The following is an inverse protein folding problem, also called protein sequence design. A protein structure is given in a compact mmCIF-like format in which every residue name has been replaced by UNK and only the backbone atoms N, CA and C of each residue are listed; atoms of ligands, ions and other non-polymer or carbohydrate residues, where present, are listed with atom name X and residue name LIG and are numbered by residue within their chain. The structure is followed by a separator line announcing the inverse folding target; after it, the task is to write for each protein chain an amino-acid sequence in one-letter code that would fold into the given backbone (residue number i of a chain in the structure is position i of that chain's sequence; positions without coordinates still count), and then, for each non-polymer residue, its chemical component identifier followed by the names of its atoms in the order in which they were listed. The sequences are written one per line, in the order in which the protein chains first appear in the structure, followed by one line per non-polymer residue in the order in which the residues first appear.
data_IF_443864255852
#
_entry.id   IF_443864255852
#
_cell.length_a   1.000
_cell.length_b   1.000
_cell.length_c   1.000
_cell.angle_alpha   90.00
_cell.angle_beta   90.00
_cell.angle_gamma   90.00
#
_symmetry.space_group_name_H-M   'P 1'
#
loop_
_entity.id
_entity.type
_entity.pdbx_description
1 polymer ?
#
# COMPACT_ATOMS: atom_id res chain seq x y z
N UNK A 1 -16.34 -15.50 11.03
CA UNK A 1 -17.08 -14.85 10.05
C UNK A 1 -16.43 -15.47 8.10
N UNK A 2 -17.46 -16.22 8.05
CA UNK A 2 -17.61 -17.00 6.53
C UNK A 2 -17.24 -15.74 5.76
N UNK A 3 -16.41 -16.20 4.74
CA UNK A 3 -16.42 -15.11 3.51
C UNK A 3 -17.46 -14.55 2.71
N UNK A 4 -17.98 -13.64 2.36
CA UNK A 4 -18.97 -13.24 2.12
C UNK A 4 -18.83 -13.54 0.21
N UNK A 5 -19.56 -14.35 -0.68
CA UNK A 5 -19.54 -14.68 -1.75
C UNK A 5 -18.98 -13.37 -3.10
N UNK A 6 -17.88 -13.48 -3.69
CA UNK A 6 -17.21 -12.30 -4.38
C UNK A 6 -17.83 -12.09 -5.66
N UNK A 7 -19.16 -10.97 -5.65
CA UNK A 7 -19.64 -10.88 -7.24
C UNK A 7 -18.61 -10.04 -8.14
N UNK A 8 -18.64 -10.63 -9.28
CA UNK A 8 -17.60 -9.92 -10.23
C UNK A 8 -18.53 -9.87 -11.63
N UNK A 9 -18.38 -9.11 -12.22
CA UNK A 9 -19.30 -8.92 -14.51
C UNK A 9 -17.69 -8.58 -14.85
N UNK A 10 -18.01 -8.92 -15.62
CA UNK A 10 -16.46 -8.48 -17.11
C UNK A 10 -17.83 -7.99 -18.59
N UNK A 11 -16.67 -7.64 -19.23
CA UNK A 11 -16.94 -7.20 -20.67
C UNK A 11 -15.99 -7.16 -21.40
N UNK A 12 -16.15 -8.25 -22.37
CA UNK A 12 -15.01 -8.15 -23.52
C UNK A 12 -15.26 -7.32 -24.49
N UNK A 13 -14.25 -6.38 -25.09
CA UNK A 13 -15.02 -5.58 -26.26
C UNK A 13 -13.48 -4.84 -27.17
N UNK A 14 -13.86 -4.89 -28.21
CA UNK A 14 -12.88 -4.06 -29.04
C UNK A 14 -12.29 -2.75 -28.82
N UNK A 15 -11.55 -2.38 -28.55
CA UNK A 15 -11.23 -0.69 -28.44
C UNK A 15 -11.45 -0.15 -29.66
N UNK A 16 -12.83 0.54 -29.25
CA UNK A 16 -13.40 1.39 -30.87
C UNK A 16 -13.94 2.91 -29.82
N UNK A 17 -13.81 4.16 -30.63
CA UNK A 17 -14.53 4.73 -30.25
C UNK A 17 -15.90 5.04 -30.03
N UNK A 18 -17.16 4.27 -30.81
CA UNK A 18 -18.49 4.14 -30.84
C UNK A 18 -18.73 2.86 -29.51
N UNK A 19 -17.81 2.46 -29.10
CA UNK A 19 -17.74 1.65 -27.80
C UNK A 19 -17.28 1.98 -26.84
N UNK A 20 -17.05 3.16 -27.07
CA UNK A 20 -16.80 4.27 -25.26
C UNK A 20 -17.77 4.27 -24.03
N UNK A 21 -19.04 4.58 -24.67
CA UNK A 21 -20.29 4.41 -23.93
C UNK A 21 -20.56 3.62 -23.37
N UNK A 22 -20.57 2.20 -23.97
CA UNK A 22 -20.71 0.80 -23.76
C UNK A 22 -20.06 0.73 -22.54
N UNK A 23 -18.71 1.01 -22.28
CA UNK A 23 -17.71 0.94 -20.98
C UNK A 23 -18.09 1.73 -20.14
N UNK A 24 -18.48 2.89 -20.46
CA UNK A 24 -18.52 3.79 -19.33
C UNK A 24 -19.76 3.40 -18.46
N UNK A 25 -20.76 3.08 -19.40
CA UNK A 25 -22.39 2.65 -18.83
C UNK A 25 -22.14 1.08 -18.05
N UNK A 26 -21.06 0.43 -18.65
CA UNK A 26 -20.94 -1.06 -17.78
C UNK A 26 -20.30 -0.51 -16.72
N UNK A 27 -18.98 0.10 -16.33
CA UNK A 27 -18.38 0.52 -14.94
C UNK A 27 -19.67 1.39 -14.36
N UNK A 28 -20.78 2.39 -15.15
CA UNK A 28 -21.24 3.19 -13.98
C UNK A 28 -21.69 1.90 -12.95
N UNK A 29 -22.67 0.81 -13.91
CA UNK A 29 -23.45 -0.02 -13.64
C UNK A 29 -23.15 -0.70 -12.48
N UNK A 30 -22.27 -1.34 -13.00
CA UNK A 30 -21.15 -2.33 -11.94
C UNK A 30 -21.70 -1.90 -10.70
N UNK A 31 -20.57 -0.69 -10.97
CA UNK A 31 -20.49 0.29 -9.56
C UNK A 31 -21.76 0.35 -8.75
N UNK A 32 -22.54 1.22 -8.81
CA UNK A 32 -24.17 1.35 -8.10
C UNK A 32 -24.18 -0.19 -8.01
N UNK A 33 -24.52 -1.20 -8.55
CA UNK A 33 -24.93 -2.34 -7.88
C UNK A 33 -23.98 -3.36 -6.89
N UNK A 34 -22.60 -2.47 -6.69
CA UNK A 34 -21.44 -2.79 -5.63
C UNK A 34 -22.04 -1.91 -4.85
N UNK A 35 -23.06 -0.98 -4.21
CA UNK A 35 -22.74 -0.24 -3.29
C UNK A 35 -21.85 1.16 -3.19
N UNK A 36 -21.78 1.44 -4.43
CA UNK A 36 -20.53 2.76 -4.22
C UNK A 36 -21.47 3.57 -4.13
N UNK A 37 -21.06 4.51 -3.52
CA UNK A 37 -21.68 6.51 -3.61
C UNK A 37 -21.78 7.16 -4.99
N UNK A 38 -22.88 8.19 -5.29
CA UNK A 38 -22.52 8.72 -6.84
C UNK A 38 -21.48 9.11 -7.29
N UNK A 39 -20.81 9.95 -6.38
CA UNK A 39 -19.48 10.64 -6.67
C UNK A 39 -18.39 9.02 -7.04
N UNK A 40 -18.45 8.28 -6.18
CA UNK A 40 -17.29 7.36 -6.27
C UNK A 40 -17.74 6.54 -7.92
N UNK A 41 -19.10 6.65 -7.60
CA UNK A 41 -19.61 5.66 -9.32
C UNK A 41 -19.15 6.64 -10.35
N UNK A 42 -19.24 8.06 -10.34
CA UNK A 42 -18.82 8.94 -11.27
C UNK A 42 -17.34 8.57 -11.34
N UNK A 43 -16.76 9.16 -10.36
CA UNK A 43 -15.67 8.47 -10.66
C UNK A 43 -14.89 7.54 -11.45
N UNK A 44 -15.58 6.30 -11.13
CA UNK A 44 -15.04 5.19 -11.84
C UNK A 44 -15.52 5.18 -13.52
N UNK A 45 -16.94 5.75 -13.54
CA UNK A 45 -17.02 6.09 -14.56
C UNK A 45 -16.78 6.48 -15.84
N UNK A 46 -16.25 8.01 -15.52
CA UNK A 46 -15.57 9.07 -16.07
C UNK A 46 -13.93 8.08 -16.07
N UNK A 47 -13.41 7.59 -15.30
CA UNK A 47 -12.08 6.77 -15.29
C UNK A 47 -11.61 5.86 -16.70
N UNK A 48 -12.84 5.02 -16.52
CA UNK A 48 -13.07 4.07 -17.52
C UNK A 48 -13.13 5.18 -18.70
N UNK A 49 -13.98 6.02 -19.28
CA UNK A 49 -14.20 6.69 -20.50
C UNK A 49 -13.31 6.97 -20.93
N UNK A 50 -12.17 7.52 -19.94
CA UNK A 50 -11.26 8.50 -20.19
C UNK A 50 -9.92 7.78 -21.06
N UNK A 51 -9.86 6.32 -20.17
CA UNK A 51 -8.94 5.38 -20.45
C UNK A 51 -9.44 4.28 -21.79
N UNK A 52 -10.41 3.99 -22.00
CA UNK A 52 -11.32 3.47 -23.43
C UNK A 52 -11.24 4.55 -24.73
N UNK A 53 -11.23 6.07 -24.24
CA UNK A 53 -10.88 6.95 -25.17
C UNK A 53 -9.25 6.98 -25.80
N UNK A 54 -8.69 7.08 -24.45
CA UNK A 54 -6.85 7.09 -24.72
C UNK A 54 -6.64 5.96 -25.48
N UNK A 55 -7.08 4.77 -25.21
CA UNK A 55 -6.91 3.43 -26.09
C UNK A 55 -7.24 3.51 -27.01
N UNK A 56 -8.73 4.13 -27.71
CA UNK A 56 -9.13 4.12 -28.68
C UNK A 56 -8.18 5.37 -29.80
N UNK A 57 -7.84 6.21 -29.27
CA UNK A 57 -6.45 7.17 -29.87
C UNK A 57 -5.32 6.70 -30.33
N UNK A 58 -4.90 5.28 -29.39
CA UNK A 58 -3.59 4.99 -29.87
C UNK A 58 -3.19 3.23 -30.84
N UNK A 59 -2.33 2.75 -30.54
CA UNK A 59 -1.55 1.70 -31.48
C UNK A 59 -2.59 0.94 -30.44
N UNK A 60 -3.63 0.32 -29.91
CA UNK A 60 -4.68 -0.65 -29.61
C UNK A 60 -5.83 -0.64 -29.44
N UNK A 61 -6.46 0.87 -30.94
CA UNK A 61 -7.38 0.71 -31.66
C UNK A 61 -7.49 -0.85 -32.63
N UNK A 62 -8.73 -1.43 -32.23
CA UNK A 62 -9.46 -2.43 -33.19
C UNK A 62 -8.89 -3.96 -32.55
N UNK A 63 -7.95 -3.76 -31.50
CA UNK A 63 -7.30 -4.50 -30.36
C UNK A 63 -8.56 -4.79 -29.25
N UNK A 64 -8.77 -6.28 -28.66
CA UNK A 64 -9.24 -6.95 -27.81
C UNK A 64 -9.24 -6.18 -26.41
N UNK A 65 -10.39 -5.56 -25.49
CA UNK A 65 -9.98 -5.27 -23.84
C UNK A 65 -10.90 -5.99 -23.26
N UNK A 66 -10.43 -6.54 -22.20
CA UNK A 66 -11.23 -6.82 -21.09
C UNK A 66 -11.22 -5.95 -19.58
N UNK A 67 -12.72 -5.64 -19.59
CA UNK A 67 -12.73 -4.87 -18.20
C UNK A 67 -13.81 -6.05 -17.29
N UNK A 68 -12.92 -6.01 -15.86
CA UNK A 68 -13.54 -6.80 -15.15
C UNK A 68 -13.73 -5.95 -13.61
N UNK A 69 -14.70 -5.87 -13.20
CA UNK A 69 -15.32 -5.11 -12.14
C UNK A 69 -15.89 -6.07 -10.72
N UNK A 70 -14.76 -5.85 -9.71
CA UNK A 70 -15.43 -6.80 -8.96
C UNK A 70 -15.67 -5.98 -7.20
N UNK A 71 -16.08 -6.47 -7.06
CA UNK A 71 -16.62 -6.36 -5.57
C UNK A 71 -15.83 -6.80 -4.11
N UNK A 72 -15.25 -5.67 -3.65
CA UNK A 72 -14.91 -5.76 -2.43
C UNK A 72 -15.81 -5.20 -1.41
N UNK A 73 -15.86 -6.27 -0.11
CA UNK A 73 -16.55 -5.49 1.25
C UNK A 73 -16.48 -3.71 1.28
N UNK A 74 -15.70 -3.23 1.42
CA UNK A 74 -14.63 -2.10 1.19
C UNK A 74 -14.56 -1.14 0.62
N UNK A 75 -14.18 -1.92 -1.13
CA UNK A 75 -14.21 -1.08 -2.30
C UNK A 75 -14.23 -1.96 -3.48
N UNK A 76 -14.58 -1.41 -4.73
CA UNK A 76 -14.04 -1.83 -6.00
C UNK A 76 -13.32 -2.00 -6.62
N UNK A 77 -13.06 -2.88 -6.99
CA UNK A 77 -11.76 -3.25 -7.86
C UNK A 77 -12.20 -3.16 -9.59
N UNK A 78 -12.02 -2.07 -10.43
CA UNK A 78 -11.86 -2.36 -11.97
C UNK A 78 -10.31 -2.68 -12.68
N UNK A 79 -10.53 -3.84 -13.23
CA UNK A 79 -9.19 -4.63 -14.02
C UNK A 79 -9.71 -4.55 -15.47
N UNK A 80 -8.35 -3.70 -16.14
CA UNK A 80 -8.27 -3.38 -17.16
C UNK A 80 -7.16 -4.50 -17.82
N UNK A 81 -7.48 -5.54 -18.72
CA UNK A 81 -6.49 -6.63 -19.27
C UNK A 81 -6.39 -5.80 -21.03
N UNK A 82 -4.98 -5.66 -20.71
CA UNK A 82 -4.74 -4.42 -22.40
C UNK A 82 -3.72 -5.18 -23.38
N UNK A 83 -4.09 -5.39 -24.58
CA UNK A 83 -3.29 -5.63 -25.29
C UNK A 83 -1.98 -5.00 -25.67
N UNK A 84 -0.77 -5.11 -25.53
CA UNK A 84 0.33 -4.74 -25.45
C UNK A 84 1.10 -3.36 -25.15
N UNK A 85 2.19 -3.52 -24.76
CA UNK A 85 2.75 -1.95 -24.45
C UNK A 85 2.90 -0.52 -24.64
N UNK A 86 2.14 -0.42 -25.29
CA UNK A 86 1.99 1.33 -26.10
C UNK A 86 0.84 2.21 -25.09
N UNK A 87 0.56 1.83 -23.94
CA UNK A 87 0.18 2.44 -23.51
C UNK A 87 0.14 4.07 -22.89
N UNK A 88 0.48 5.08 -23.04
CA UNK A 88 0.70 6.26 -22.79
C UNK A 88 0.14 6.12 -21.11
N UNK A 89 1.29 5.58 -20.41
CA UNK A 89 1.33 6.47 -18.72
C UNK A 89 1.34 7.16 -17.78
N UNK A 90 2.25 8.20 -18.93
CA UNK A 90 2.81 9.51 -18.31
C UNK A 90 1.82 10.80 -17.39
N UNK A 91 0.21 10.43 -18.13
CA UNK A 91 -0.71 11.08 -17.16
C UNK A 91 -0.60 10.29 -15.64
N UNK A 92 -0.30 9.56 -15.36
CA UNK A 92 -0.35 8.82 -14.15
C UNK A 92 0.74 8.98 -12.81
N UNK A 93 1.91 9.94 -13.81
CA UNK A 93 2.84 10.65 -12.91
C UNK A 93 1.95 11.76 -12.35
N UNK A 94 2.55 12.47 -11.07
CA UNK A 94 1.90 13.12 -9.86
C UNK A 94 1.89 14.44 -10.65
N UNK A 95 3.01 14.69 -11.09
CA UNK A 95 3.84 15.73 -11.82
C UNK A 95 3.19 16.05 -13.38
N UNK A 96 2.30 15.19 -13.74
CA UNK A 96 1.75 15.05 -14.78
C UNK A 96 0.91 16.69 -15.39
N UNK A 97 1.05 17.75 -15.91
CA UNK A 97 0.18 19.04 -16.33
C UNK A 97 0.00 18.87 -17.92
N UNK A 98 -1.62 19.72 -17.24
CA UNK A 98 -1.95 20.11 -18.79
C UNK A 98 -1.18 21.43 -19.05
N UNK A 99 -0.92 21.85 -20.10
CA UNK A 99 -0.27 22.42 -20.41
C UNK A 99 -1.44 23.53 -21.50
N UNK A 100 -2.06 24.63 -21.49
CA UNK A 100 -3.01 25.36 -22.06
C UNK A 100 -3.03 25.58 -23.84
N UNK A 101 -1.34 25.90 -23.53
CA UNK A 101 -0.65 26.72 -24.89
C UNK A 101 -0.11 25.03 -25.87
N UNK A 102 -0.57 23.85 -25.39
CA UNK A 102 -0.23 22.59 -26.14
C UNK A 102 -1.89 21.87 -26.36
N UNK A 103 -2.24 21.69 -27.51
CA UNK A 103 -3.34 20.67 -28.28
C UNK A 103 -3.86 19.43 -27.63
N UNK A 104 -2.04 18.92 -27.89
CA UNK A 104 -1.98 17.49 -27.29
C UNK A 104 -1.85 17.11 -25.57
N UNK A 105 -2.13 17.98 -24.94
CA UNK A 105 -1.93 18.27 -23.86
C UNK A 105 -3.38 18.37 -22.63
N UNK A 106 -4.32 19.23 -23.44
CA UNK A 106 -5.59 19.45 -23.31
C UNK A 106 -6.30 17.80 -23.47
N UNK A 107 -5.72 16.93 -24.94
CA UNK A 107 -5.74 15.52 -25.04
C UNK A 107 -5.64 14.42 -23.86
N UNK A 108 -5.12 15.16 -23.37
CA UNK A 108 -4.27 14.33 -22.23
C UNK A 108 -5.00 14.38 -20.79
N UNK A 109 -5.45 15.67 -20.70
CA UNK A 109 -6.63 16.34 -19.53
C UNK A 109 -6.99 14.78 -18.54
N UNK A 110 -8.14 14.19 -19.39
CA UNK A 110 -8.67 13.70 -18.85
C UNK A 110 -8.22 12.44 -18.64
N UNK A 111 -7.38 11.48 -18.73
CA UNK A 111 -6.27 10.98 -18.35
C UNK A 111 -5.64 11.15 -16.49
N UNK A 112 -5.51 12.25 -16.83
CA UNK A 112 -4.52 13.19 -15.65
C UNK A 112 -6.10 13.05 -14.44
N UNK A 113 -7.19 13.26 -15.11
CA UNK A 113 -8.39 13.34 -14.29
C UNK A 113 -8.56 12.15 -13.41
N UNK A 114 -8.95 11.06 -14.27
CA UNK A 114 -9.42 10.32 -13.80
C UNK A 114 -8.67 9.39 -13.17
N UNK A 115 -7.52 9.51 -13.52
CA UNK A 115 -5.94 8.76 -12.20
C UNK A 115 -6.20 9.65 -10.86
N UNK A 116 -6.71 10.79 -10.83
CA UNK A 116 -7.08 11.48 -9.67
C UNK A 116 -8.59 11.30 -9.25
N UNK A 117 -9.19 10.70 -9.93
CA UNK A 117 -10.67 10.17 -9.18
C UNK A 117 -10.62 8.74 -8.26
N UNK A 118 -9.39 7.86 -8.79
CA UNK A 118 -9.45 6.60 -8.03
C UNK A 118 -8.78 7.28 -6.88
N UNK A 119 -9.03 5.52 -5.71
CA UNK A 119 -8.76 5.56 -4.30
C UNK A 119 -6.98 5.06 -4.48
N UNK A 120 -6.72 4.52 -6.21
CA UNK A 120 -5.48 3.92 -5.88
C UNK A 120 -5.40 3.18 -7.19
N UNK A 121 -4.39 2.99 -7.94
CA UNK A 121 -4.43 1.81 -8.85
C UNK A 121 -3.00 0.60 -9.01
N UNK A 122 -2.93 -0.68 -9.85
CA UNK A 122 -1.68 -1.44 -9.80
C UNK A 122 -1.44 -1.45 -11.10
N UNK A 123 -0.15 -1.59 -11.41
CA UNK A 123 0.15 -2.36 -13.11
C UNK A 123 0.94 -3.37 -13.12
N UNK A 124 0.48 -4.31 -14.09
CA UNK A 124 1.39 -5.44 -13.86
C UNK A 124 1.47 -5.87 -15.25
N UNK A 125 2.83 -6.36 -15.42
CA UNK A 125 3.08 -6.81 -16.98
C UNK A 125 2.19 -8.53 -16.76
N UNK A 126 1.47 -8.99 -17.85
CA UNK A 126 0.91 -10.40 -18.01
C UNK A 126 1.97 -10.64 -19.60
N UNK A 127 1.95 -12.25 -19.33
CA UNK A 127 2.29 -12.77 -20.57
C UNK A 127 1.81 -11.93 -21.74
N UNK A 128 0.19 -11.61 -22.06
CA UNK A 128 -0.25 -11.59 -23.30
C UNK A 128 -0.78 -10.03 -23.56
N UNK A 129 -0.05 -8.98 -22.54
CA UNK A 129 -0.18 -7.34 -22.43
C UNK A 129 0.38 -6.58 -20.96
N UNK A 130 -0.80 -6.20 -20.72
CA UNK A 130 -0.97 -5.23 -19.53
C UNK A 130 -1.88 -5.30 -18.62
N UNK A 131 -2.01 -5.30 -17.23
CA UNK A 131 -3.12 -5.46 -16.55
C UNK A 131 -3.12 -4.13 -15.52
N UNK A 132 -4.26 -3.07 -15.78
CA UNK A 132 -3.93 -1.94 -15.25
C UNK A 132 -5.49 -1.72 -14.15
N UNK A 133 -5.59 -2.19 -12.82
CA UNK A 133 -6.32 -2.24 -11.64
C UNK A 133 -6.22 -0.77 -11.27
N UNK A 134 -7.75 -0.33 -10.99
CA UNK A 134 -7.96 1.07 -10.88
C UNK A 134 -8.62 0.46 -9.35
N UNK A 135 -8.61 1.35 -8.21
CA UNK A 135 -9.70 0.78 -6.59
C UNK A 135 -10.63 1.98 -6.37
N UNK A 136 -11.25 1.70 -6.45
CA UNK A 136 -12.18 2.98 -5.69
C UNK A 136 -12.71 2.17 -4.07
N UNK A 137 -12.65 3.41 -3.44
CA UNK A 137 -13.33 2.63 -2.04
C UNK A 137 -14.61 2.85 -1.58
N UNK A 138 -15.39 2.50 -0.68
CA UNK A 138 -16.61 3.12 -0.18
C UNK A 138 -16.55 4.21 0.79
N UNK A 139 -17.41 5.01 0.90
CA UNK A 139 -17.31 5.98 1.98
C UNK A 139 -17.27 5.53 2.90
N UNK A 140 -16.43 5.95 3.79
CA UNK A 140 -16.43 5.72 5.43
C UNK A 140 -16.28 7.15 6.19
N UNK A 141 -17.47 7.44 7.11
CA UNK A 141 -17.11 8.71 8.22
C UNK A 141 -15.71 8.48 8.97
N UNK A 142 -14.85 9.49 8.81
CA UNK A 142 -13.94 9.57 9.97
C UNK A 142 -14.40 9.64 10.80
N UNK A 143 -14.03 9.08 12.49
CA UNK A 143 -14.23 9.01 13.56
C UNK A 143 -13.72 10.42 14.30
N UNK A 144 -14.59 11.39 14.66
CA UNK A 144 -14.35 12.49 15.55
C UNK A 144 -14.53 12.14 17.08
N UNK A 145 -12.85 12.86 17.95
CA UNK A 145 -13.02 13.04 18.99
C UNK A 145 -12.46 11.84 19.50
N UNK A 146 -12.18 11.94 20.88
CA UNK A 146 -11.60 11.05 21.99
C UNK A 146 -12.65 9.94 22.06
N UNK A 147 -12.54 8.59 22.56
CA UNK A 147 -13.05 7.77 22.98
C UNK A 147 -13.63 8.33 24.69
N UNK A 148 -14.46 8.26 24.92
CA UNK A 148 -14.83 8.55 26.09
C UNK A 148 -14.80 8.04 27.40
N UNK A 149 -14.88 6.49 27.05
CA UNK A 149 -15.67 5.44 28.45
C UNK A 149 -14.57 5.74 29.48
N UNK A 150 -14.49 4.68 30.62
CA UNK A 150 -13.24 4.57 31.25
C UNK A 150 -12.63 2.81 31.16
N UNK A 151 -11.57 3.60 30.83
CA UNK A 151 -10.40 2.01 30.95
C UNK A 151 -10.33 1.38 32.48
N UNK A 152 -10.41 0.00 32.36
CA UNK A 152 -9.94 -0.44 33.48
C UNK A 152 -9.12 -1.67 33.80
N UNK A 153 -7.99 -1.99 34.71
CA UNK A 153 -7.27 -3.32 34.73
C UNK A 153 -7.82 -4.42 34.44
N UNK A 154 -7.81 -5.54 33.64
CA UNK A 154 -8.66 -6.81 33.66
C UNK A 154 -8.02 -7.56 34.58
N UNK A 155 -8.56 -8.00 35.57
CA UNK A 155 -8.07 -9.46 36.43
C UNK A 155 -7.78 -10.56 35.56
N UNK A 156 -9.01 -10.90 34.83
CA UNK A 156 -8.93 -11.80 33.58
C UNK A 156 -9.66 -11.44 32.30
N UNK A 157 -9.02 -12.37 31.15
CA UNK A 157 -9.25 -12.25 30.03
C UNK A 157 -9.25 -13.59 29.11
N UNK A 158 -9.36 -13.52 27.95
CA UNK A 158 -9.26 -14.13 27.08
C UNK A 158 -9.41 -13.23 25.71
N UNK A 159 -8.10 -14.14 25.02
CA UNK A 159 -7.87 -13.65 23.30
C UNK A 159 -8.82 -14.00 22.43
N UNK A 160 -10.14 -13.50 21.73
CA UNK A 160 -10.99 -13.96 21.16
C UNK A 160 -10.58 -12.63 19.56
N UNK A 161 -11.48 -13.45 18.85
CA UNK A 161 -12.27 -12.25 17.45
C UNK A 161 -12.46 -11.25 17.79
N UNK A 162 -12.91 -9.86 17.97
CA UNK A 162 -13.99 -9.15 18.02
C UNK A 162 -15.29 -9.64 17.09
N UNK A 163 -16.31 -8.71 17.75
CA UNK A 163 -17.44 -8.81 16.98
C UNK A 163 -17.20 -7.27 16.34
N UNK A 164 -18.52 -6.47 15.26
CA UNK A 164 -18.17 -5.47 14.25
C UNK A 164 -18.55 -4.36 15.63
N UNK A 165 -18.46 -4.09 16.71
CA UNK A 165 -18.81 -3.30 17.56
C UNK A 165 -17.65 -2.67 18.62
N UNK A 166 -17.74 -4.02 19.07
CA UNK A 166 -16.63 -4.76 19.87
C UNK A 166 -14.56 -4.03 19.10
N UNK A 167 -15.04 -4.40 18.05
CA UNK A 167 -13.84 -4.01 16.42
C UNK A 167 -13.79 -2.18 16.47
N UNK A 168 -14.79 -1.61 16.17
CA UNK A 168 -15.27 -0.37 16.27
C UNK A 168 -14.53 0.40 17.72
N UNK A 169 -14.59 -0.10 18.65
CA UNK A 169 -14.30 0.43 20.19
C UNK A 169 -12.88 0.26 20.20
N UNK A 170 -12.57 -0.79 19.83
CA UNK A 170 -11.12 -1.37 19.79
C UNK A 170 -10.07 -0.24 19.08
N UNK A 171 -10.65 0.07 17.48
CA UNK A 171 -9.90 0.85 17.17
C UNK A 171 -10.11 2.22 17.55
N UNK A 172 -11.18 2.81 18.09
CA UNK A 172 -11.16 4.12 18.65
C UNK A 172 -10.26 4.50 20.09
N UNK A 173 -10.21 3.33 20.79
CA UNK A 173 -9.37 3.19 22.13
C UNK A 173 -8.18 3.21 21.38
N UNK A 174 -7.62 2.44 20.84
CA UNK A 174 -6.27 2.34 19.82
C UNK A 174 -5.70 4.35 19.68
N UNK A 175 -6.80 4.73 18.92
CA UNK A 175 -6.51 6.24 18.36
C UNK A 175 -6.41 7.29 19.46
N UNK A 176 -7.02 6.85 20.81
CA UNK A 176 -7.26 7.74 22.03
C UNK A 176 -5.77 7.47 22.73
N UNK A 177 -5.13 6.77 22.59
CA UNK A 177 -4.20 5.87 23.65
C UNK A 177 -2.86 5.58 23.03
N UNK A 178 -3.00 5.98 21.57
CA UNK A 178 -1.36 5.78 20.83
C UNK A 178 -1.41 6.43 19.95
N UNK A 179 -0.14 7.41 20.01
CA UNK A 179 0.38 8.44 18.76
C UNK A 179 0.22 8.06 17.45
N UNK A 180 -0.04 8.62 15.92
CA UNK A 180 -0.68 8.28 14.96
C UNK A 180 0.58 7.65 14.21
N UNK A 181 1.59 8.07 14.38
CA UNK A 181 2.86 6.95 13.93
C UNK A 181 2.54 5.33 14.42
N UNK A 182 1.67 5.06 15.43
CA UNK A 182 1.80 3.62 15.98
C UNK A 182 0.53 3.12 15.00
N UNK A 183 -0.66 3.83 14.45
CA UNK A 183 -1.98 3.38 14.25
C UNK A 183 -1.89 2.63 12.65
N UNK A 184 -2.30 1.63 12.07
CA UNK A 184 -2.66 2.03 10.89
C UNK A 184 -3.72 3.16 10.08
N UNK A 185 -3.22 3.51 9.27
CA UNK A 185 -4.25 4.86 8.11
C UNK A 185 -5.82 4.55 8.41
N UNK A 186 -6.16 2.72 8.04
CA UNK A 186 -7.69 2.51 8.41
C UNK A 186 -7.63 2.70 9.11
N UNK A 187 -7.29 3.05 10.76
CA UNK A 187 -7.75 3.23 11.84
C UNK A 187 -8.44 4.57 12.03
N UNK A 188 -8.71 5.49 10.54
CA UNK A 188 -9.56 6.85 10.78
C UNK A 188 -10.54 6.25 10.70
N UNK A 189 -10.92 5.08 9.94
CA UNK A 189 -12.52 5.34 9.57
C UNK A 189 -12.52 3.17 10.06
N UNK A 190 -13.14 3.15 11.49
CA UNK A 190 -13.54 1.68 12.12
C UNK A 190 -14.47 1.32 10.69
N UNK A 191 -15.40 2.02 10.76
CA UNK A 191 -16.54 0.96 9.83
C UNK A 191 -15.64 0.53 8.90
N UNK A 192 -14.74 1.03 7.94
CA UNK A 192 -13.28 0.54 6.92
C UNK A 192 -13.10 -0.48 7.98
N UNK A 193 -12.17 -0.56 8.95
CA UNK A 193 -11.40 -2.11 9.31
C UNK A 193 -12.61 -2.84 9.78
N UNK A 194 -13.63 -2.35 10.00
CA UNK A 194 -14.81 -3.72 10.17
C UNK A 194 -15.45 -4.56 8.38
N UNK A 195 -15.22 -4.19 7.69
CA UNK A 195 -15.33 -4.45 6.53
C UNK A 195 -14.07 -5.07 5.90
N UNK A 196 -13.21 -4.17 5.89
CA UNK A 196 -11.68 -5.17 5.68
C UNK A 196 -11.67 -6.49 6.44
N UNK A 197 -12.07 -6.60 7.63
CA UNK A 197 -12.45 -8.23 8.37
C UNK A 197 -12.78 -8.65 7.86
N UNK A 198 -14.00 -8.38 7.41
CA UNK A 198 -15.54 -9.11 6.77
C UNK A 198 -14.44 -9.57 5.42
N UNK A 199 -13.76 -9.03 4.63
CA UNK A 199 -13.19 -9.01 3.62
C UNK A 199 -12.24 -10.36 3.51
N UNK A 200 -11.56 -10.33 5.13
CA UNK A 200 -10.34 -11.02 5.05
C UNK A 200 -9.26 -10.46 5.16
N UNK A 201 -9.17 -9.27 4.77
CA UNK A 201 -7.97 -8.43 4.78
C UNK A 201 -6.95 -8.53 6.19
N UNK A 202 -8.19 -7.95 6.88
CA UNK A 202 -7.98 -7.59 8.08
C UNK A 202 -8.07 -8.91 8.90
N UNK A 203 -7.24 -9.90 9.93
CA UNK A 203 -7.90 -10.69 11.07
C UNK A 203 -7.29 -9.57 12.65
N UNK A 204 -7.98 -9.27 13.67
CA UNK A 204 -8.16 -8.70 14.89
C UNK A 204 -8.33 -9.59 15.93
N UNK A 205 -7.53 -9.47 16.72
CA UNK A 205 -7.79 -10.34 18.15
C UNK A 205 -7.56 -9.27 19.21
N UNK A 206 -8.61 -9.23 20.26
CA UNK A 206 -8.87 -8.63 21.47
C UNK A 206 -8.73 -9.29 22.29
N UNK A 207 -8.33 -8.80 23.40
CA UNK A 207 -7.90 -9.49 25.06
C UNK A 207 -9.16 -8.78 25.49
N UNK A 208 -9.92 -9.98 25.97
CA UNK A 208 -11.66 -8.63 26.75
C UNK A 208 -12.02 -9.88 27.52
N UNK A 209 -12.53 -9.30 28.90
CA UNK A 209 -13.24 -9.85 30.13
C UNK A 209 -14.86 -10.82 29.46
N UNK A 210 -15.10 -11.45 30.30
CA UNK A 210 -16.28 -11.64 30.26
C UNK A 210 -17.81 -10.78 30.33
N UNK A 211 -17.41 -9.74 30.65
CA UNK A 211 -18.38 -8.85 30.58
C UNK A 211 -18.41 -7.85 29.20
N UNK A 212 -17.32 -7.90 28.37
CA UNK A 212 -17.03 -7.22 26.87
C UNK A 212 -15.93 -5.86 27.02
N UNK A 213 -15.46 -5.71 28.10
CA UNK A 213 -14.89 -4.87 28.28
C UNK A 213 -12.94 -5.53 27.42
N UNK A 214 -12.20 -4.04 26.53
CA UNK A 214 -11.49 -4.82 25.87
C UNK A 214 -10.11 -3.89 26.65
N UNK A 215 -9.41 -4.80 26.76
CA UNK A 215 -7.94 -4.70 27.87
C UNK A 215 -7.06 -4.17 26.80
N UNK A 216 -7.46 -4.88 25.76
CA UNK A 216 -6.09 -4.40 24.55
C UNK A 216 -6.44 -5.48 23.46
N UNK A 217 -5.64 -5.38 22.26
CA UNK A 217 -5.85 -5.79 20.44
C UNK A 217 -4.61 -5.72 19.79
N UNK A 218 -4.64 -6.69 18.72
CA UNK A 218 -3.56 -6.83 17.85
C UNK A 218 -4.06 -6.88 16.73
N UNK A 219 -3.65 -6.26 15.38
CA UNK A 219 -4.91 -6.41 13.67
C UNK A 219 -3.02 -6.78 12.77
N UNK A 220 -3.57 -7.68 12.01
CA UNK A 220 -3.05 -8.65 11.25
C UNK A 220 -3.56 -7.98 9.43
N UNK A 221 -2.90 -7.68 8.94
CA UNK A 221 -3.30 -7.36 7.85
C UNK A 221 -2.53 -8.17 6.27
N UNK A 222 -3.26 -9.41 5.74
CA UNK A 222 -3.45 -9.99 4.93
C UNK A 222 -2.77 -9.70 3.78
N UNK A 223 -1.73 -9.19 3.35
CA UNK A 223 -1.65 -9.13 1.36
C UNK A 223 -1.29 -10.47 0.83
N UNK A 224 -1.11 -10.23 -0.48
CA UNK A 224 -1.27 -11.53 -1.35
C UNK A 224 0.36 -12.21 -1.12
N UNK A 225 1.22 -11.39 -0.72
CA UNK A 225 2.69 -11.56 -0.38
C UNK A 225 2.80 -12.93 0.51
N UNK A 226 4.29 -13.10 1.19
CA UNK A 226 4.23 -14.50 1.82
C UNK A 226 4.80 -14.03 3.17
N UNK A 227 4.39 -12.83 3.74
CA UNK A 227 4.67 -12.41 4.55
C UNK A 227 3.43 -11.55 4.86
N UNK A 228 2.46 -11.61 6.43
CA UNK A 228 1.74 -10.90 6.92
C UNK A 228 2.15 -9.39 7.64
N UNK A 229 1.66 -8.26 7.33
CA UNK A 229 1.80 -7.25 8.16
C UNK A 229 1.03 -6.99 9.69
N UNK A 230 1.55 -6.57 10.57
CA UNK A 230 0.67 -6.44 11.56
C UNK A 230 1.07 -4.76 12.82
N UNK A 231 -0.14 -4.51 13.04
CA UNK A 231 0.36 -4.04 14.22
C UNK A 231 -0.19 -3.45 15.57
N UNK A 232 0.13 -3.51 16.51
CA UNK A 232 0.24 -3.22 17.91
C UNK A 232 1.20 -4.16 18.64
N UNK A 233 0.86 -4.17 19.63
CA UNK A 233 -0.19 -4.79 20.27
C UNK A 233 -0.43 -4.05 20.87
N UNK A 234 -1.81 -3.58 21.40
CA UNK A 234 -2.47 -1.82 21.71
C UNK A 234 -2.98 -2.61 23.07
N UNK A 235 -2.01 -1.95 24.07
CA UNK A 235 -2.95 -2.24 25.66
C UNK A 235 -3.53 -1.27 26.38
N UNK A 236 -4.61 -1.22 26.97
CA UNK A 236 -5.21 -0.48 27.84
C UNK A 236 -5.30 -0.25 29.13
N UNK A 237 -4.60 0.26 30.10
CA UNK A 237 -5.32 0.45 31.09
C UNK A 237 -4.87 -0.69 32.51
N UNK A 238 -3.54 -1.58 31.80
CA UNK A 238 -3.34 -2.72 32.87
C UNK A 238 -1.73 -1.68 33.49
N UNK A 239 -2.04 -2.27 34.32
CA UNK A 239 -0.56 -2.25 35.16
C UNK A 239 0.13 -2.81 34.98
N UNK A 240 0.48 -3.92 34.67
CA UNK A 240 1.38 -4.92 34.05
C UNK A 240 0.81 -5.45 32.52
N UNK A 241 1.00 -5.06 32.02
CA UNK A 241 1.40 -4.97 30.40
C UNK A 241 1.32 -6.51 29.80
N UNK A 242 2.56 -6.94 30.33
CA UNK A 242 3.54 -7.41 29.43
C UNK A 242 2.86 -8.92 29.61
N UNK A 243 2.29 -9.35 30.56
CA UNK A 243 1.36 -10.83 30.48
C UNK A 243 0.40 -10.90 28.79
N UNK A 244 -0.85 -9.66 28.70
CA UNK A 244 -1.47 -9.62 27.66
C UNK A 244 -1.03 -9.13 26.68
N UNK A 245 -0.17 -8.40 26.15
CA UNK A 245 1.03 -8.16 25.34
C UNK A 245 1.50 -9.77 24.65
N UNK A 246 2.19 -10.57 25.45
CA UNK A 246 2.54 -12.00 25.13
C UNK A 246 1.37 -12.82 24.67
N UNK A 247 0.23 -12.98 25.35
CA UNK A 247 -0.79 -13.82 24.87
C UNK A 247 -1.22 -13.30 23.44
N UNK A 248 -1.51 -11.88 23.33
CA UNK A 248 -2.00 -11.36 21.74
C UNK A 248 -1.20 -11.98 20.71
N UNK A 249 0.14 -11.52 21.00
CA UNK A 249 1.14 -11.84 19.91
C UNK A 249 1.40 -13.69 19.98
N UNK A 250 1.56 -13.96 20.50
CA UNK A 250 1.51 -15.71 20.62
C UNK A 250 -0.03 -16.18 19.92
N UNK A 251 -0.95 -15.39 20.10
CA UNK A 251 -2.20 -15.68 19.40
C UNK A 251 -2.22 -15.25 18.17
N UNK A 252 -1.80 -14.04 18.06
CA UNK A 252 -1.51 -14.01 16.58
C UNK A 252 -0.67 -14.51 15.77
N UNK A 253 0.55 -15.02 16.16
CA UNK A 253 1.30 -16.16 15.25
C UNK A 253 0.50 -17.11 15.31
N UNK A 254 0.02 -18.01 16.54
CA UNK A 254 -0.94 -18.98 16.57
C UNK A 254 -1.99 -19.08 15.19
N UNK A 255 -2.56 -17.96 14.98
CA UNK A 255 -3.41 -17.23 13.49
C UNK A 255 -3.03 -17.61 12.25
N UNK A 256 -1.13 -17.39 12.25
CA UNK A 256 -0.76 -17.35 11.09
C UNK A 256 -0.15 -19.24 11.18
N UNK A 257 -0.06 -20.30 12.08
CA UNK A 257 0.38 -21.36 11.25
C UNK A 257 -0.80 -21.88 10.61
N UNK A 258 0.36 -22.54 9.41
CA UNK A 258 -0.91 -23.16 8.41
C UNK A 258 -1.13 -22.71 7.63
N UNK A 259 -1.12 -21.61 7.52
CA UNK A 259 -1.51 -20.57 6.62
C UNK A 259 -0.49 -20.42 5.12
N UNK A 260 0.68 -21.17 5.63
CA UNK A 260 1.99 -21.25 4.31
C UNK A 260 2.63 -19.50 4.25
N UNK A 261 2.31 -18.53 5.30
CA UNK A 261 2.90 -17.31 5.45
C UNK A 261 4.10 -17.83 6.21
N UNK A 262 5.11 -17.06 5.49
CA UNK A 262 6.19 -17.18 6.20
C UNK A 262 6.82 -16.46 7.14
N UNK A 263 6.05 -15.46 7.18
CA UNK A 263 6.91 -14.05 8.27
C UNK A 263 6.06 -13.03 8.79
N UNK A 264 6.07 -12.47 9.70
CA UNK A 264 5.06 -11.24 10.33
C UNK A 264 5.80 -9.79 10.13
N UNK A 265 5.50 -9.26 10.14
CA UNK A 265 6.81 -7.75 9.96
C UNK A 265 5.52 -7.00 10.56
N UNK A 266 5.85 -6.18 12.28
CA UNK A 266 5.25 -5.09 12.64
C UNK A 266 5.66 -3.51 12.07
N UNK A 267 4.91 -3.29 11.36
CA UNK A 267 5.13 -1.89 10.55
C UNK A 267 4.87 -0.62 11.72
N UNK A 268 3.90 -0.84 13.17
CA UNK A 268 3.03 -0.07 13.77
C UNK A 268 3.29 -0.51 15.20
N UNK A 269 4.70 -0.92 15.67
CA UNK A 269 5.21 -1.21 16.76
C UNK A 269 4.64 -0.56 18.13
N UNK A 270 4.72 -1.09 18.89
CA UNK A 270 3.74 -0.07 20.27
C UNK A 270 5.53 -0.43 21.02
N UNK A 271 5.45 0.20 22.25
CA UNK A 271 6.19 0.16 23.92
C UNK A 271 6.03 -1.03 24.62
N UNK A 272 4.91 -1.85 23.78
CA UNK A 272 4.10 -3.18 24.61
C UNK A 272 4.70 -4.51 23.88
N UNK A 273 5.54 -4.50 22.75
CA UNK A 273 5.71 -5.64 22.47
C UNK A 273 6.98 -6.41 23.29
N UNK A 274 6.48 -7.69 23.17
CA UNK A 274 7.61 -8.92 24.02
C UNK A 274 9.01 -9.05 23.22
N UNK A 275 10.04 -8.24 24.62
CA UNK A 275 11.39 -8.25 23.93
C UNK A 275 11.55 -9.53 23.63
N UNK A 276 13.15 -9.55 22.56
CA UNK A 276 13.41 -10.32 22.09
C UNK A 276 13.05 -11.03 21.00
N UNK A 277 11.69 -11.21 21.12
CA UNK A 277 10.58 -12.20 20.16
C UNK A 277 10.92 -11.46 18.35
N UNK A 278 11.23 -10.18 18.21
CA UNK A 278 11.34 -9.85 16.82
C UNK A 278 12.32 -9.55 16.39
N UNK A 279 13.20 -9.93 15.16
CA UNK A 279 14.54 -9.16 14.59
C UNK A 279 14.03 -7.23 14.16
N UNK A 280 15.36 -6.52 14.29
CA UNK A 280 14.89 -4.72 13.97
C UNK A 280 15.22 -5.30 12.03
N UNK A 281 14.78 -4.81 11.38
CA UNK A 281 14.46 -4.47 9.85
C UNK A 281 15.09 -3.13 9.71
N UNK A 282 14.70 -2.43 10.51
CA UNK A 282 14.90 -0.63 10.27
C UNK A 282 14.60 0.05 11.07
N UNK A 283 14.66 1.23 10.85
CA UNK A 283 13.88 1.89 11.57
C UNK A 283 13.41 4.03 10.33
N UNK A 284 12.42 3.89 10.01
CA UNK A 284 12.22 4.98 9.43
C UNK A 284 12.22 6.58 10.52
N UNK A 285 12.62 7.38 10.00
CA UNK A 285 12.76 8.79 10.81
C UNK A 285 11.75 9.99 10.45
N UNK A 286 10.44 9.96 10.95
CA UNK A 286 9.62 11.15 10.89
C UNK A 286 9.72 12.43 11.27
N UNK A 287 10.00 13.31 10.59
CA UNK A 287 10.24 14.82 11.48
C UNK A 287 8.46 15.29 11.15
N UNK A 288 8.17 15.54 12.20
CA UNK A 288 6.99 16.25 13.21
C UNK A 288 6.66 18.08 12.68
N UNK A 289 5.60 18.33 12.43
CA UNK A 289 5.51 19.77 12.18
C UNK A 289 6.20 20.53 13.45
N UNK A 290 5.92 20.53 14.91
CA UNK A 290 7.13 20.17 15.86
C UNK A 290 8.23 20.43 15.50
N UNK A 291 9.27 19.66 14.79
CA UNK A 291 10.40 19.81 14.15
C UNK A 291 11.04 18.95 14.69
N UNK A 292 10.54 17.83 15.97
CA UNK A 292 11.18 16.50 16.48
C UNK A 292 11.24 15.43 15.41
N UNK A 293 11.91 14.54 15.80
CA UNK A 293 12.41 13.43 15.21
C UNK A 293 11.92 11.87 16.09
N UNK A 294 11.01 11.47 14.82
CA UNK A 294 10.34 10.23 15.73
C UNK A 294 10.58 9.33 14.68
N UNK A 295 11.17 7.92 15.59
CA UNK A 295 11.82 7.37 15.20
C UNK A 295 10.63 6.11 14.69
N UNK A 296 10.20 5.15 14.20
CA UNK A 296 9.28 4.37 13.84
C UNK A 296 9.87 3.30 13.45
N UNK A 297 10.29 2.15 14.18
CA UNK A 297 10.98 1.09 13.88
C UNK A 297 10.24 -0.10 13.64
N UNK A 298 10.58 -1.19 12.18
CA UNK A 298 9.77 -1.89 11.91
C UNK A 298 10.88 -3.32 12.31
N UNK A 299 10.25 -4.41 12.66
CA UNK A 299 10.46 -5.82 13.17
C UNK A 299 9.76 -7.00 12.40
N UNK A 300 10.45 -7.78 12.36
CA UNK A 300 10.00 -8.98 11.64
C UNK A 300 10.61 -10.19 12.48
N UNK A 301 9.59 -11.05 12.35
CA UNK A 301 9.44 -12.64 12.92
C UNK A 301 9.34 -13.63 12.07
N UNK A 302 10.35 -14.32 11.69
CA UNK A 302 9.81 -15.86 10.96
C UNK A 302 9.30 -16.11 11.80
N UNK A 303 7.94 -16.72 10.49
CA UNK A 303 6.58 -18.20 10.98
C UNK A 303 6.74 -19.61 10.82
N UNK A 304 7.27 -19.55 9.88
CA UNK A 304 7.88 -20.92 8.83
C UNK A 304 9.56 -20.57 8.07
N UNK A 305 9.92 -22.12 8.03
CA UNK A 305 11.17 -22.01 7.19
C UNK A 305 11.20 -21.56 6.01
N UNK A 306 12.51 -20.14 6.15
CA UNK A 306 12.43 -19.63 4.72
C UNK A 306 13.73 -20.22 3.82
N UNK A 307 13.09 -20.65 2.86
CA UNK A 307 13.45 -21.71 1.61
C UNK A 307 14.28 -20.84 1.34
N UNK A 308 14.67 -19.79 0.74
CA UNK A 308 14.96 -18.46 0.33
C UNK A 308 14.56 -18.09 -1.14
N UNK A 309 15.31 -16.96 -1.62
CA UNK A 309 14.89 -16.77 -3.21
C UNK A 309 16.05 -15.96 -3.69
N UNK A 310 15.73 -15.64 -4.73
CA UNK A 310 16.78 -14.83 -5.76
C UNK A 310 15.75 -13.09 -5.50
N UNK A 311 17.22 -11.91 -5.44
CA UNK A 311 16.73 -10.83 -5.65
C UNK A 311 17.41 -9.96 -6.39
N UNK A 312 16.91 -9.19 -7.17
CA UNK A 312 17.83 -7.92 -8.23
C UNK A 312 18.44 -6.82 -7.26
N UNK A 313 19.63 -6.68 -7.66
CA UNK A 313 20.79 -5.38 -7.14
C UNK A 313 20.66 -4.44 -8.30
N UNK A 314 20.76 -3.98 -8.11
CA UNK A 314 22.20 -2.71 -8.61
C UNK A 314 23.30 -2.88 -7.46
N UNK A 315 24.38 -2.55 -8.51
CA UNK A 315 26.18 -2.45 -7.95
C UNK A 315 25.91 -1.73 -6.69
N UNK A 316 25.91 -0.39 -6.82
CA UNK A 316 26.12 0.49 -5.69
C UNK A 316 25.00 -0.05 -4.47
N UNK A 317 24.41 -1.31 -4.41
CA UNK A 317 23.45 -1.77 -3.17
C UNK A 317 23.82 -2.94 -2.83
N UNK A 318 24.60 -3.62 -3.10
CA UNK A 318 24.71 -4.91 -2.69
C UNK A 318 25.71 -5.04 -1.71
N UNK A 319 26.43 -4.27 -1.58
CA UNK A 319 26.88 -4.05 0.32
C UNK A 319 25.97 -3.74 1.08
N UNK A 320 24.76 -3.12 1.01
CA UNK A 320 23.75 -2.67 1.91
C UNK A 320 23.23 -4.13 2.23
N UNK A 321 22.17 -4.89 1.05
CA UNK A 321 21.64 -5.83 1.12
C UNK A 321 22.36 -6.68 1.15
N UNK A 322 23.57 -7.64 1.65
CA UNK A 322 24.12 -8.41 1.74
C UNK A 322 24.63 -8.30 3.19
N UNK A 323 24.80 -7.07 3.53
CA UNK A 323 24.65 -6.70 4.94
C UNK A 323 23.39 -6.78 5.96
N UNK A 324 22.04 -6.51 5.13
CA UNK A 324 20.93 -6.60 6.03
C UNK A 324 20.35 -7.91 6.07
N UNK A 325 20.79 -9.11 4.71
CA UNK A 325 20.34 -10.77 4.84
C UNK A 325 21.54 -11.04 5.18
N UNK A 326 22.95 -11.08 5.83
CA UNK A 326 23.38 -11.57 6.65
C UNK A 326 23.19 -11.24 8.45
N UNK A 327 22.87 -9.88 8.57
CA UNK A 327 22.20 -9.59 10.24
C UNK A 327 20.55 -10.23 9.84
N UNK A 328 20.19 -10.48 9.11
CA UNK A 328 18.61 -11.21 9.40
C UNK A 328 18.82 -12.51 9.30
N UNK A 329 19.63 -13.57 8.88
CA UNK A 329 19.85 -14.62 8.27
C UNK A 329 18.88 -15.26 7.51
N UNK A 330 18.73 -14.22 6.26
CA UNK A 330 17.83 -14.34 5.27
C UNK A 330 18.70 -14.86 4.32
N UNK A 331 18.64 -16.58 3.40
CA UNK A 331 18.79 -17.33 2.28
C UNK A 331 18.50 -16.82 1.24
N UNK A 332 19.32 -14.91 0.59
CA UNK A 332 19.29 -14.68 -0.34
C UNK A 332 19.93 -14.76 -1.53
N UNK A 333 19.55 -14.78 -2.64
CA UNK A 333 20.53 -14.81 -4.17
C UNK A 333 20.07 -14.04 -4.44
N UNK A 334 21.79 -12.60 -4.21
CA UNK A 334 21.83 -11.38 -4.94
C UNK A 334 21.81 -11.46 -6.26
N UNK A 335 21.49 -11.40 -7.18
CA UNK A 335 21.58 -11.03 -8.93
C UNK A 335 22.22 -9.10 -9.23
N UNK A 336 22.84 -9.37 -9.49
CA UNK A 336 23.40 -7.95 -10.46
C UNK A 336 22.37 -7.85 -11.56
N UNK A 337 22.09 -6.29 -11.98
CA UNK A 337 21.98 -5.96 -13.18
C UNK A 337 22.79 -4.89 -13.73
N UNK A 338 23.38 -5.03 -15.22
CA UNK A 338 24.02 -4.44 -15.82
C UNK A 338 23.38 -4.03 -16.88
N UNK A 339 23.61 -2.64 -17.48
CA UNK A 339 22.98 -1.78 -18.60
C UNK A 339 23.94 -2.32 -19.74
N UNK A 340 23.36 -3.27 -20.88
CA UNK A 340 24.26 -3.74 -21.95
C UNK A 340 23.14 -3.21 -23.34
N UNK A 341 22.76 -2.13 -22.59
CA UNK A 341 22.74 -1.35 -24.28
C UNK A 341 20.95 -1.70 -25.02
N UNK A 342 20.25 -2.49 -23.38
CA UNK A 342 18.89 -2.66 -24.12
C UNK A 342 17.83 -1.48 -24.26
N UNK A 343 16.87 -1.68 -25.20
CA UNK A 343 16.03 -0.84 -25.62
C UNK A 343 14.68 -0.10 -24.23
N UNK A 344 15.26 0.76 -24.13
CA UNK A 344 14.36 1.01 -22.83
C UNK A 344 12.63 1.26 -23.24
N UNK A 345 11.80 1.46 -21.93
CA UNK A 345 10.33 1.68 -22.51
C UNK A 345 10.50 3.12 -23.05
N UNK A 346 9.50 4.14 -23.66
CA UNK A 346 9.72 4.84 -24.07
C UNK A 346 9.46 6.31 -23.64
N UNK A 347 9.10 6.27 -21.63
CA UNK A 347 9.00 7.20 -20.81
C UNK A 347 8.98 6.26 -19.42
N UNK A 348 9.12 7.13 -18.39
CA UNK A 348 9.28 6.92 -17.07
C UNK A 348 7.90 6.69 -16.56
N UNK A 349 7.10 6.00 -14.97
CA UNK A 349 6.32 6.59 -14.46
C UNK A 349 6.57 5.61 -13.16
N UNK A 350 6.65 7.09 -12.12
CA UNK A 350 6.36 6.73 -11.08
C UNK A 350 5.22 7.16 -9.83
N UNK A 351 4.27 6.06 -9.11
CA UNK A 351 3.10 6.46 -8.71
C UNK A 351 3.32 6.92 -7.23
N UNK A 352 2.75 7.81 -6.62
CA UNK A 352 2.86 8.72 -5.44
C UNK A 352 1.06 8.40 -4.88
N UNK A 353 1.76 7.31 -3.60
CA UNK A 353 0.47 7.42 -2.65
C UNK A 353 1.12 8.26 -1.57
N UNK A 354 0.10 9.15 -0.89
CA UNK A 354 -0.29 10.23 -0.15
C UNK A 354 -0.97 9.76 0.73
N UNK A 355 0.08 9.65 1.94
CA UNK A 355 -0.85 9.53 3.53
C UNK A 355 -0.47 11.20 4.12
N UNK A 356 -1.78 11.12 4.13
CA UNK A 356 -2.24 13.05 5.20
C UNK A 356 -1.97 12.48 6.82
N UNK A 357 -2.43 10.99 6.83
CA UNK A 357 -2.40 10.31 8.23
C UNK A 357 -0.78 10.55 9.16
N UNK A 358 0.06 9.97 8.09
CA UNK A 358 1.30 9.71 8.54
C UNK A 358 2.14 11.27 8.06
N UNK A 359 1.67 11.96 7.20
CA UNK A 359 2.38 13.46 6.56
C UNK A 359 3.25 12.45 5.34
N UNK A 360 3.35 11.65 5.35
CA UNK A 360 3.95 10.50 4.01
C UNK A 360 3.73 10.42 2.84
N UNK A 361 4.68 10.83 1.80
CA UNK A 361 4.66 10.00 0.20
C UNK A 361 5.04 9.02 0.35
N UNK A 362 4.94 8.04 -0.60
CA UNK A 362 5.34 6.85 -0.80
C UNK A 362 5.34 6.64 -2.73
N UNK A 363 6.97 6.90 -2.63
CA UNK A 363 6.67 6.40 -4.52
C UNK A 363 6.79 5.03 -4.89
N UNK A 364 6.52 4.88 -5.74
CA UNK A 364 6.65 3.15 -6.16
C UNK A 364 6.76 3.26 -7.79
N UNK A 365 7.60 2.77 -8.49
CA UNK A 365 8.42 2.38 -9.62
C UNK A 365 7.16 1.72 -10.40
N UNK A 366 6.57 2.16 -11.41
CA UNK A 366 5.02 1.67 -12.32
C UNK A 366 6.39 1.42 -13.75
N UNK A 367 6.96 2.33 -14.11
CA UNK A 367 7.76 2.13 -15.18
C UNK A 367 9.00 2.79 -15.33
N UNK A 368 10.40 2.63 -15.72
CA UNK A 368 11.55 2.59 -16.53
C UNK A 368 11.64 3.32 -17.64
N UNK A 369 12.43 4.56 -17.99
CA UNK A 369 12.79 4.94 -18.68
C UNK A 369 14.34 5.96 -18.37
N UNK A 370 14.74 6.66 -19.46
CA UNK A 370 16.16 7.58 -19.63
C UNK A 370 15.63 8.87 -18.81
N UNK A 371 14.16 9.24 -18.87
CA UNK A 371 13.93 10.58 -17.88
C UNK A 371 13.99 10.17 -16.71
N UNK A 372 13.52 9.05 -16.20
CA UNK A 372 13.19 8.97 -14.91
C UNK A 372 14.13 9.53 -13.63
N UNK A 373 15.44 9.85 -13.86
CA UNK A 373 15.57 10.85 -13.03
C UNK A 373 15.26 12.33 -13.00
N UNK A 374 15.11 12.68 -13.82
CA UNK A 374 14.53 14.50 -13.94
C UNK A 374 12.58 13.73 -13.69
N UNK A 375 12.29 13.20 -13.96
CA UNK A 375 10.48 12.46 -13.25
C UNK A 375 10.05 12.33 -11.90
N UNK A 376 11.66 11.64 -11.13
CA UNK A 376 11.64 12.11 -9.89
C UNK A 376 12.38 13.13 -9.56
N UNK A 377 12.82 13.82 -10.15
CA UNK A 377 13.18 15.52 -9.24
C UNK A 377 11.78 15.95 -9.39
N UNK A 378 11.13 16.17 -10.30
CA UNK A 378 10.20 17.05 -10.69
C UNK A 378 8.98 16.49 -9.38
N UNK A 379 8.80 15.39 -9.05
CA UNK A 379 7.87 14.82 -8.28
C UNK A 379 8.49 15.08 -6.79
N UNK A 380 9.95 14.94 -6.31
CA UNK A 380 10.58 15.60 -5.15
C UNK A 380 10.04 16.98 -4.87
N UNK A 381 9.96 17.72 -6.21
CA UNK A 381 9.84 19.26 -6.33
C UNK A 381 8.21 19.84 -6.03
N UNK A 382 7.75 18.96 -6.37
CA UNK A 382 5.81 19.26 -6.13
C UNK A 382 6.01 18.42 -4.38
N UNK A 383 6.25 17.58 -4.22
CA UNK A 383 6.37 16.76 -2.65
C UNK A 383 6.72 17.79 -1.79
N UNK A 384 7.53 18.77 -1.44
CA UNK A 384 8.74 19.68 -0.95
C UNK A 384 7.85 21.05 -1.12
N UNK A 385 6.75 21.24 -2.45
CA UNK A 385 6.23 22.44 -2.09
C UNK A 385 4.41 22.03 -1.47
N UNK A 386 4.22 20.65 -1.65
CA UNK A 386 2.88 19.98 -0.65
C UNK A 386 3.36 20.24 0.55
N UNK A 387 4.51 20.09 1.45
CA UNK A 387 5.04 20.53 3.07
C UNK A 387 4.76 19.12 3.25
N UNK A 388 5.43 18.33 2.57
CA UNK A 388 5.44 16.34 3.12
C UNK A 388 6.42 16.65 3.69
N UNK A 389 6.38 16.08 5.18
CA UNK A 389 7.98 15.90 5.58
C UNK A 389 8.51 14.58 5.27
N UNK A 390 7.87 13.72 5.03
CA UNK A 390 8.06 11.99 4.75
C UNK A 390 7.88 10.90 3.47
N UNK A 391 9.17 11.90 2.71
CA UNK A 391 8.77 11.06 1.54
C UNK A 391 9.85 9.69 1.07
N UNK A 392 9.17 8.70 1.03
CA UNK A 392 9.99 7.36 0.96
C UNK A 392 9.60 6.75 -0.47
N UNK A 393 10.83 5.78 -0.90
CA UNK A 393 10.64 5.15 -2.17
C UNK A 393 10.66 3.69 -1.88
N UNK A 394 9.54 2.88 -2.42
CA UNK A 394 9.50 1.45 -2.27
C UNK A 394 9.94 0.84 -3.32
N UNK A 395 10.84 -0.18 -3.66
CA UNK A 395 11.20 -1.05 -4.71
C UNK A 395 11.48 -1.93 -4.03
N UNK A 396 10.31 -2.55 -5.31
CA UNK A 396 10.35 -4.14 -5.50
C UNK A 396 11.82 -4.98 -6.07
N UNK A 397 12.18 -5.87 -4.88
CA UNK A 397 13.63 -6.87 -5.66
C UNK A 397 13.77 -7.74 -6.05
N UNK A 398 11.98 -8.09 -6.84
CA UNK A 398 11.35 -9.04 -7.56
C UNK A 398 11.80 -8.78 -8.62
N UNK A 399 12.11 -7.26 -9.11
CA UNK A 399 11.84 -7.18 -10.17
C UNK A 399 12.99 -6.61 -10.82
N UNK A 400 13.64 -6.60 -12.03
CA UNK A 400 14.99 -6.37 -12.23
C UNK A 400 15.28 -4.83 -12.65
N UNK A 401 14.35 -4.34 -13.42
CA UNK A 401 14.33 -2.70 -13.74
C UNK A 401 13.83 -1.65 -12.70
N UNK A 402 13.44 -2.64 -11.25
CA UNK A 402 13.03 -1.63 -10.29
C UNK A 402 14.49 -0.89 -9.93
N UNK A 403 15.43 -1.99 -9.93
CA UNK A 403 16.61 -1.61 -8.96
C UNK A 403 17.27 -0.69 -10.23
N UNK A 404 16.94 -0.39 -11.64
CA UNK A 404 17.46 0.67 -12.53
C UNK A 404 17.72 2.10 -11.74
N UNK A 405 16.70 2.38 -10.61
CA UNK A 405 16.36 3.69 -10.15
C UNK A 405 17.36 3.93 -9.07
N UNK A 406 18.13 3.06 -8.65
CA UNK A 406 18.94 3.23 -7.59
C UNK A 406 20.04 4.52 -7.69
N UNK A 407 20.70 4.52 -8.70
CA UNK A 407 22.01 5.39 -8.94
C UNK A 407 21.32 7.21 -8.65
N UNK A 408 19.76 7.08 -9.02
CA UNK A 408 19.18 8.71 -9.11
C UNK A 408 18.74 8.69 -8.01
N UNK A 409 18.18 7.81 -7.30
CA UNK A 409 17.99 7.84 -5.68
C UNK A 409 18.79 8.26 -4.53
N UNK A 410 19.75 7.44 -4.69
CA UNK A 410 20.86 7.61 -4.33
C UNK A 410 21.88 9.51 -4.50
N UNK A 411 21.76 9.55 -5.70
CA UNK A 411 21.87 10.98 -5.76
C UNK A 411 21.29 11.99 -5.54
N UNK A 412 19.30 11.97 -5.45
CA UNK A 412 19.07 12.74 -4.65
C UNK A 412 18.35 12.51 -3.62
N UNK A 413 19.60 12.01 -2.72
CA UNK A 413 19.93 11.67 -1.04
C UNK A 413 19.06 11.18 -0.36
N UNK A 414 17.98 9.70 -1.23
CA UNK A 414 17.39 8.78 -0.33
C UNK A 414 18.48 7.64 -0.10
N UNK A 415 18.12 7.69 1.40
CA UNK A 415 18.96 6.11 1.99
C UNK A 415 18.02 5.38 1.93
N UNK A 416 18.92 3.62 1.90
CA UNK A 416 17.91 2.73 2.07
C UNK A 416 17.95 1.84 3.65
N UNK A 417 16.95 2.25 4.08
CA UNK A 417 16.63 1.99 5.52
C UNK A 417 16.46 0.80 6.13
N UNK A 418 14.96 -0.10 5.40
CA UNK A 418 14.81 -1.32 5.73
C UNK A 418 14.20 -2.47 4.33
N UNK A 419 14.44 -3.66 4.64
CA UNK A 419 15.22 -5.02 3.82
C UNK A 419 13.22 -5.49 4.14
N UNK A 420 12.16 -5.50 3.55
CA UNK A 420 10.88 -5.89 4.33
C UNK A 420 10.96 -7.45 3.46
N UNK A 421 11.14 -8.36 4.17
CA UNK A 421 11.16 -9.97 3.10
C UNK A 421 10.01 -10.33 2.75
N UNK A 422 10.21 -10.87 1.76
CA UNK A 422 8.73 -10.92 0.67
C UNK A 422 7.47 -9.67 0.74
N UNK A 423 8.47 -8.56 0.90
CA UNK A 423 7.28 -7.46 0.95
C UNK A 423 6.92 -6.82 -0.45
N UNK A 424 6.94 -7.79 -1.45
CA UNK A 424 6.77 -7.55 -2.66
C UNK A 424 6.77 -8.86 -3.46
N UNK A 425 6.71 -8.99 -4.76
CA UNK A 425 7.07 -10.08 -5.88
C UNK A 425 8.13 -11.15 -5.08
N UNK A 426 9.18 -10.42 -4.18
CA UNK A 426 10.37 -10.55 -3.35
C UNK A 426 10.19 -9.93 -2.57
N UNK A 427 11.39 -9.80 -1.60
CA UNK A 427 11.94 -8.70 -0.87
C UNK A 427 11.89 -7.41 -1.38
N UNK A 428 11.01 -6.68 -0.32
CA UNK A 428 10.91 -4.95 -0.53
C UNK A 428 11.51 -4.08 0.00
N UNK A 429 12.35 -3.49 -0.68
CA UNK A 429 13.50 -2.44 -0.20
C UNK A 429 12.83 -0.67 -0.17
N UNK A 430 12.94 -0.39 1.17
CA UNK A 430 12.11 0.65 1.56
C UNK A 430 13.45 1.77 1.60
N UNK A 431 13.81 2.88 0.63
CA UNK A 431 14.17 4.07 1.02
C UNK A 431 13.74 5.69 1.86
N UNK A 432 14.07 6.27 2.14
CA UNK A 432 13.96 7.23 3.17
C UNK A 432 14.65 9.14 2.47
N UNK A 433 13.90 9.37 1.87
CA UNK A 433 14.90 10.78 1.96
C UNK A 433 14.92 11.51 3.31
N UNK A 434 16.05 11.54 4.12
CA UNK A 434 15.73 12.83 4.79
C UNK A 434 15.59 14.15 4.68
N UNK A 435 14.68 14.60 5.27
CA UNK A 435 14.48 15.99 5.15
C UNK A 435 15.43 17.10 5.23
N UNK A 436 16.01 17.74 4.40
CA UNK A 436 17.38 19.04 4.12
C UNK A 436 16.44 19.92 5.26
N UNK A 437 17.43 19.81 6.44
CA UNK A 437 16.74 21.38 6.87
C UNK A 437 17.28 22.51 6.22
N UNK A 438 15.66 23.36 6.57
CA UNK A 438 16.14 24.24 5.53
C UNK A 438 17.57 25.47 6.18
N UNK A 439 18.19 25.58 5.81
CA UNK A 439 19.66 26.26 6.08
C UNK A 439 18.82 27.85 6.50
N UNK A 440 18.91 27.81 7.93
CA UNK A 440 18.75 29.27 8.25
C UNK A 440 19.41 30.64 7.92
#
# INVERSE_FOLDING_TARGET
MKPKPMRQVALRMTVDPDLIHLAAAFAEQSAAAFKLDKKSVLALTLATEELVEHLSRTAARGGGIEILCKERVYCVEETFLLPGRNLDLRAFNLTARVSPEDESSLEETGLIIASRMVDGFRLKSVPDGLMLTLIKEKAYPEVSGDWSGTVKPLESFSVRRPDSEELKTFVHMARTFYETAQLPLAFRFPGKVVDMAAAGEFTVLIAADRTGNIGGGVLLHHSQNQVVEAAGPYIFGQEDPARMATELIEACIASLARTGKIGLILRHPTRHIPEGWFELLGTLEARGKDGEIRSNPFYYRQIEEDLGTAVWCHPELQAYLSGAYTRLALPRRIRTISDLGETPSPYSVIFVTLDPFHEEAILRPVWWNKDAEQNLADHLALLEKESLSNILFAMDLGSPWHVRFTPMLLRQGFEPRIVMPYGGASDLLLFQRPRRGASK
#
